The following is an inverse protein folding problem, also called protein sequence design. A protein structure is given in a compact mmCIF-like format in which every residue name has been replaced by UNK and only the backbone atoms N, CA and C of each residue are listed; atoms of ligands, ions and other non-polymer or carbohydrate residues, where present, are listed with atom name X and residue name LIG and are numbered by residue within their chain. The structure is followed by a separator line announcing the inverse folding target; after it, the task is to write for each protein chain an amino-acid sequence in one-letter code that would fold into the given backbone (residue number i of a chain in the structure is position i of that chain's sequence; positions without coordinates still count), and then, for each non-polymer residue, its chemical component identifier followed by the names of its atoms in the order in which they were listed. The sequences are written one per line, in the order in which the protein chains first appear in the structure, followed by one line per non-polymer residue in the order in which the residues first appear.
data_IF_402114470319
#
_entry.id   IF_402114470319
#
_cell.length_a   1.000
_cell.length_b   1.000
_cell.length_c   1.000
_cell.angle_alpha   90.00
_cell.angle_beta   90.00
_cell.angle_gamma   90.00
#
_symmetry.space_group_name_H-M   'P 1'
#
loop_
_entity.id
_entity.type
_entity.pdbx_description
1 polymer ?
#
# COMPACT_ATOMS: atom_id res chain seq x y z
N UNK A 1 -9.45 4.77 -24.00
CA UNK A 1 -9.51 5.82 -22.89
C UNK A 1 -10.33 4.89 -21.51
N UNK A 2 -9.93 4.26 -20.22
CA UNK A 2 -10.47 3.71 -19.18
C UNK A 2 -10.59 4.82 -18.52
N UNK A 3 -11.96 4.79 -17.98
CA UNK A 3 -12.81 6.11 -17.22
C UNK A 3 -11.94 5.87 -15.77
N UNK A 4 -11.43 6.53 -15.36
CA UNK A 4 -10.74 6.46 -14.24
C UNK A 4 -11.60 6.70 -13.14
N UNK A 5 -11.26 5.18 -12.31
CA UNK A 5 -12.10 5.22 -11.13
C UNK A 5 -11.36 6.13 -10.18
N UNK A 6 -12.27 7.09 -9.84
CA UNK A 6 -12.37 7.88 -8.75
C UNK A 6 -12.65 6.78 -7.78
N UNK A 7 -12.22 6.26 -6.88
CA UNK A 7 -12.18 5.10 -5.54
C UNK A 7 -11.92 5.84 -4.28
N UNK A 8 -12.93 4.97 -3.73
CA UNK A 8 -12.63 5.77 -1.70
C UNK A 8 -11.26 5.85 -1.67
N UNK A 9 -10.80 6.43 -0.12
CA UNK A 9 -9.54 5.83 0.54
C UNK A 9 -10.02 4.51 1.04
N UNK A 10 -10.64 4.34 1.00
CA UNK A 10 -11.22 2.58 1.77
C UNK A 10 -10.81 1.67 0.95
N UNK A 11 -11.25 2.17 -0.44
CA UNK A 11 -10.65 0.53 -1.60
C UNK A 11 -9.34 0.82 -2.06
N UNK A 12 -8.95 1.97 -1.93
CA UNK A 12 -7.08 1.90 -1.77
C UNK A 12 -6.55 1.03 -0.58
N UNK A 13 -7.22 1.31 -0.05
CA UNK A 13 -6.64 0.36 1.63
C UNK A 13 -7.00 -1.22 1.49
N UNK A 14 -7.84 -1.18 0.97
CA UNK A 14 -8.16 -2.83 0.63
C UNK A 14 -7.46 -3.36 -0.21
N UNK A 15 -6.86 -2.64 -1.32
CA UNK A 15 -5.90 -2.97 -2.32
C UNK A 15 -5.00 -3.60 -1.79
N UNK A 16 -4.38 -2.45 -1.39
CA UNK A 16 -2.62 -2.25 -0.74
C UNK A 16 -2.45 -3.47 0.03
N UNK A 17 -3.51 -3.46 1.12
CA UNK A 17 -3.14 -4.63 2.30
C UNK A 17 -3.67 -5.93 1.34
N UNK A 18 -4.30 -6.59 0.78
CA UNK A 18 -4.93 -7.54 0.05
C UNK A 18 -3.29 -7.80 -1.04
N UNK A 19 -2.75 -6.90 -1.55
CA UNK A 19 -1.46 -7.19 -1.91
C UNK A 19 -0.11 -7.40 -1.47
N UNK A 20 -0.53 -7.10 -0.49
CA UNK A 20 0.30 -7.09 0.80
C UNK A 20 0.61 -8.80 1.59
N UNK A 21 -1.09 -8.64 1.48
CA UNK A 21 -0.82 -10.34 2.15
C UNK A 21 -0.80 -11.16 1.22
N UNK A 22 -0.85 -11.38 0.16
CA UNK A 22 -0.63 -12.31 -1.22
C UNK A 22 0.78 -12.30 -1.47
N UNK A 23 1.40 -11.55 -1.64
CA UNK A 23 2.80 -11.19 -2.43
C UNK A 23 3.98 -11.16 -1.22
N UNK A 24 3.34 -10.62 0.24
CA UNK A 24 4.55 -10.67 1.83
C UNK A 24 5.14 -9.37 1.02
N UNK A 25 6.61 -8.92 1.17
CA UNK A 25 7.63 -8.04 0.74
C UNK A 25 7.28 -7.48 -0.56
N UNK A 26 6.69 -6.15 -0.23
CA UNK A 26 6.25 -5.13 -1.20
C UNK A 26 6.76 -3.88 -0.92
N UNK A 27 7.32 -3.20 -2.33
CA UNK A 27 7.83 -1.99 -1.94
C UNK A 27 6.75 -0.90 -2.64
N UNK A 28 6.80 0.41 -2.30
CA UNK A 28 6.09 1.39 -2.86
C UNK A 28 5.65 1.78 -4.02
N UNK A 29 6.52 1.14 -4.72
CA UNK A 29 6.78 1.27 -6.16
C UNK A 29 5.87 0.50 -7.09
N UNK A 30 6.45 -1.18 -6.70
CA UNK A 30 5.26 -2.09 -7.12
C UNK A 30 3.76 -1.78 -6.53
N UNK A 31 3.69 -1.60 -5.74
CA UNK A 31 2.28 -1.03 -5.13
C UNK A 31 1.52 0.21 -6.41
N UNK A 32 2.60 1.31 -6.63
CA UNK A 32 1.98 1.60 -7.37
C UNK A 32 1.32 1.82 -8.89
N UNK A 33 2.68 0.82 -9.10
CA UNK A 33 2.85 -0.13 -10.10
C UNK A 33 1.41 -0.95 -10.52
N UNK A 34 1.02 -1.39 -9.49
CA UNK A 34 0.00 -2.34 -9.80
C UNK A 34 -1.48 -2.12 -9.82
N UNK A 35 -1.61 -0.13 -8.87
CA UNK A 35 -2.98 0.23 -8.83
C UNK A 35 -2.67 0.51 -10.22
N UNK A 36 -1.81 1.15 -11.36
CA UNK A 36 -1.38 1.88 -12.33
C UNK A 36 -2.18 1.08 -13.64
N UNK A 37 -2.07 -0.54 -12.96
CA UNK A 37 -1.93 -1.89 -14.35
C UNK A 37 -3.47 -1.96 -14.12
N UNK A 38 -4.27 -2.11 -12.72
CA UNK A 38 -5.72 -1.89 -12.47
C UNK A 38 -6.33 -0.97 -13.32
N UNK A 39 -5.74 0.30 -13.89
CA UNK A 39 -6.68 1.22 -13.87
C UNK A 39 -7.11 2.30 -12.59
N UNK A 40 -6.54 2.00 -11.28
CA UNK A 40 -6.85 2.74 -10.44
C UNK A 40 -6.15 4.09 -10.12
N UNK A 41 -7.12 5.10 -10.32
CA UNK A 41 -6.50 6.70 -10.07
C UNK A 41 -6.45 6.80 -9.09
N UNK A 42 -5.18 7.94 -8.47
CA UNK A 42 -5.07 8.27 -7.08
C UNK A 42 -4.72 9.97 -7.59
N UNK A 43 -5.30 10.61 -6.92
CA UNK A 43 -5.41 11.74 -7.27
C UNK A 43 -3.89 12.76 -6.20
N UNK A 44 -3.53 13.11 -6.99
CA UNK A 44 -1.68 14.19 -6.76
C UNK A 44 -0.69 13.36 -6.94
N UNK A 45 0.04 12.79 -5.81
CA UNK A 45 1.45 11.76 -5.95
C UNK A 45 0.81 10.76 -5.50
N UNK A 46 0.68 9.64 -6.31
CA UNK A 46 0.88 8.10 -6.09
C UNK A 46 1.81 8.20 -4.89
N UNK A 47 2.85 7.72 -5.16
CA UNK A 47 3.70 6.76 -3.94
C UNK A 47 3.43 7.93 -2.85
N UNK A 48 2.85 8.92 -2.45
CA UNK A 48 2.79 9.38 -1.13
C UNK A 48 1.63 9.31 -0.69
N UNK A 49 0.46 8.86 -1.66
CA UNK A 49 -0.76 8.78 -1.31
C UNK A 49 -0.83 6.79 -0.58
N UNK A 50 -0.48 6.23 -1.20
CA UNK A 50 0.14 5.07 -0.97
C UNK A 50 1.35 4.79 0.24
N UNK A 51 1.85 6.00 0.53
CA UNK A 51 3.05 6.16 1.75
C UNK A 51 1.76 6.30 3.11
N UNK A 52 1.36 7.47 2.92
CA UNK A 52 0.14 7.85 3.74
C UNK A 52 -0.64 7.17 4.57
N UNK A 53 -1.57 6.27 2.98
CA UNK A 53 -2.56 5.36 3.81
C UNK A 53 -1.70 3.77 4.25
N UNK A 54 -0.05 3.42 3.69
CA UNK A 54 0.60 2.68 4.08
C UNK A 54 0.95 2.82 5.72
N UNK A 55 1.27 3.97 6.22
CA UNK A 55 1.10 4.69 7.62
C UNK A 55 0.32 4.39 8.10
N UNK A 56 -0.80 4.92 7.89
CA UNK A 56 -2.44 4.87 8.60
C UNK A 56 -2.49 3.06 8.89
N UNK A 57 -1.93 2.30 8.30
CA UNK A 57 -2.21 0.74 8.40
C UNK A 57 -1.41 -0.19 9.39
N UNK A 58 0.16 0.54 9.04
CA UNK A 58 1.09 0.20 10.12
C UNK A 58 0.40 1.05 11.39
N UNK A 59 0.28 1.65 12.01
CA UNK A 59 -0.22 2.50 12.90
C UNK A 59 -1.79 1.28 13.36
N UNK A 60 -2.29 0.66 12.74
CA UNK A 60 -3.36 -0.14 12.88
C UNK A 60 -3.09 -1.35 12.70
N UNK A 61 -1.51 -1.83 13.12
CA UNK A 61 -1.11 -3.03 13.15
C UNK A 61 -1.34 -4.28 11.78
N UNK A 62 -2.06 -3.23 10.97
CA UNK A 62 -3.00 -4.43 9.49
C UNK A 62 -1.31 -4.60 8.56
N UNK A 63 -0.34 -3.87 8.64
CA UNK A 63 0.53 -4.17 7.76
C UNK A 63 1.78 -3.98 8.35
N UNK A 64 2.79 -4.94 8.31
CA UNK A 64 4.36 -4.26 9.07
C UNK A 64 5.37 -3.86 7.87
N UNK A 65 6.06 -3.00 8.30
CA UNK A 65 7.36 -2.84 7.51
C UNK A 65 8.50 -3.28 7.90
N UNK A 66 8.97 -4.05 6.87
CA UNK A 66 10.84 -4.46 6.89
C UNK A 66 11.55 -3.80 8.14
N UNK A 67 11.50 -2.73 7.96
CA UNK A 67 12.38 -1.43 9.32
C UNK A 67 12.16 -1.86 10.51
N UNK A 68 10.52 -2.41 11.02
CA UNK A 68 10.48 -2.44 11.66
C UNK A 68 10.07 -4.47 12.58
N UNK A 69 10.49 -5.37 11.53
CA UNK A 69 10.61 -6.25 11.59
C UNK A 69 11.88 -6.96 11.97
N UNK A 70 12.82 -5.80 11.49
CA UNK A 70 14.35 -6.43 11.79
C UNK A 70 14.30 -5.66 13.58
N UNK A 71 13.67 -4.96 13.69
CA UNK A 71 13.96 -4.43 15.27
C UNK A 71 13.87 -5.39 16.18
N UNK A 72 11.97 -5.64 15.31
CA UNK A 72 11.97 -6.70 16.35
C UNK A 72 12.57 -8.04 16.72
N UNK A 73 12.94 -8.71 15.32
CA UNK A 73 13.62 -9.86 15.37
C UNK A 73 15.18 -9.75 15.74
N UNK A 74 16.02 -8.36 16.41
CA UNK A 74 16.81 -8.34 16.93
C UNK A 74 16.83 -8.17 18.27
N UNK A 75 15.50 -7.99 19.01
CA UNK A 75 15.16 -7.87 20.07
C UNK A 75 15.21 -9.36 20.89
N UNK A 76 14.64 -10.23 19.86
CA UNK A 76 14.73 -11.40 20.61
C UNK A 76 16.14 -12.74 20.70
#
# INVERSE_FOLDING_TARGET
MAAGTRSLRTDLRYLLVLHIHRHGLTTVSELVTMLADIGFDLDGRPSKTVSDTLRTDVKLDRVRTDKWSRLARQAE
#
